data_IF_880383851176
#
_entry.id   IF_880383851176
#
_cell.length_a   1.000
_cell.length_b   1.000
_cell.length_c   1.000
_cell.angle_alpha   90.00
_cell.angle_beta   90.00
_cell.angle_gamma   90.00
#
_symmetry.space_group_name_H-M   'P 1'
#
loop_
_entity.id
_entity.type
_entity.pdbx_description
1 polymer ?
#
# COMPACT_ATOMS: atom_id res chain seq x y z
N UNK A 1 20.36 12.49 -18.63
CA UNK A 1 19.63 11.01 -18.75
C UNK A 1 19.66 10.23 -17.77
N UNK A 2 20.61 8.81 -18.45
CA UNK A 2 21.51 8.22 -17.20
C UNK A 2 21.63 8.14 -16.07
N UNK A 3 22.26 9.08 -15.98
CA UNK A 3 22.65 9.22 -14.95
C UNK A 3 21.25 10.49 -13.61
N UNK A 4 20.74 10.90 -14.42
CA UNK A 4 19.88 11.53 -13.92
C UNK A 4 18.17 10.58 -13.34
N UNK A 5 18.49 9.80 -13.92
CA UNK A 5 17.57 8.56 -13.89
C UNK A 5 18.06 8.03 -12.48
N UNK A 6 19.44 7.67 -12.10
CA UNK A 6 20.24 6.78 -11.40
C UNK A 6 20.40 7.69 -9.93
N UNK A 7 19.87 8.90 -10.22
CA UNK A 7 20.14 10.09 -9.22
C UNK A 7 18.52 10.17 -8.45
N UNK A 8 17.84 9.98 -9.54
CA UNK A 8 16.50 10.17 -8.62
C UNK A 8 16.12 9.02 -8.19
N UNK A 9 16.75 7.58 -8.27
CA UNK A 9 16.19 6.16 -7.54
C UNK A 9 16.89 6.35 -6.40
N UNK A 10 18.37 6.85 -6.29
CA UNK A 10 18.79 6.79 -5.36
C UNK A 10 18.61 8.34 -4.12
N UNK A 11 18.42 9.53 -4.70
CA UNK A 11 17.55 10.27 -4.14
C UNK A 11 16.75 9.81 -3.14
N UNK A 12 15.57 9.48 -3.92
CA UNK A 12 14.65 8.87 -3.39
C UNK A 12 13.96 7.37 -3.16
N UNK A 13 15.27 7.14 -2.82
CA UNK A 13 15.11 5.50 -2.57
C UNK A 13 14.35 4.68 -2.87
N UNK A 14 13.84 4.92 -3.84
CA UNK A 14 12.67 3.97 -4.73
C UNK A 14 11.60 5.23 -5.12
N UNK A 15 10.22 4.57 -5.45
CA UNK A 15 9.58 5.21 -6.32
C UNK A 15 8.28 5.26 -5.77
N UNK A 16 7.79 4.17 -4.31
CA UNK A 16 6.78 4.43 -3.83
C UNK A 16 6.90 4.88 -2.31
N UNK A 17 5.66 5.51 -1.64
CA UNK A 17 5.35 5.65 -0.93
C UNK A 17 4.26 4.98 -0.08
N UNK A 18 4.05 4.81 0.95
CA UNK A 18 2.60 4.92 1.69
C UNK A 18 1.98 5.66 2.83
N UNK A 19 1.27 6.39 2.49
CA UNK A 19 1.01 7.63 3.44
C UNK A 19 -0.72 7.54 3.93
N UNK A 20 -0.95 7.82 5.29
CA UNK A 20 -2.31 7.71 5.93
C UNK A 20 -3.38 8.47 4.99
N UNK A 21 -4.11 7.75 4.41
CA UNK A 21 -5.45 8.61 3.99
C UNK A 21 -5.92 9.52 5.04
N UNK A 22 -6.36 8.90 6.43
CA UNK A 22 -7.00 10.01 7.74
C UNK A 22 -5.93 10.73 7.90
N UNK A 23 -5.91 11.83 8.38
CA UNK A 23 -5.11 12.59 8.86
C UNK A 23 -5.32 12.82 10.68
N UNK A 24 -4.23 12.02 10.90
CA UNK A 24 -4.26 11.40 12.54
C UNK A 24 -3.62 13.04 13.23
N UNK A 25 -4.49 13.51 13.98
CA UNK A 25 -4.07 14.76 15.03
C UNK A 25 -4.03 14.97 16.08
N UNK A 26 -4.71 13.96 16.78
CA UNK A 26 -5.12 13.74 17.82
C UNK A 26 -5.30 12.85 18.64
N UNK A 27 -5.22 12.52 19.67
CA UNK A 27 -5.45 10.76 20.40
C UNK A 27 -7.02 10.20 20.30
N UNK A 28 -8.05 11.20 19.62
CA UNK A 28 -8.94 10.27 19.65
C UNK A 28 -9.29 10.12 18.38
N UNK A 29 -8.32 10.79 17.09
CA UNK A 29 -8.56 9.83 15.53
C UNK A 29 -7.64 8.71 15.73
N UNK A 30 -6.45 8.36 16.97
CA UNK A 30 -5.74 7.64 17.08
C UNK A 30 -6.73 6.49 17.79
N UNK A 31 -7.44 6.66 18.38
CA UNK A 31 -8.09 5.62 19.22
C UNK A 31 -9.15 5.05 18.05
N UNK A 32 -10.13 5.90 16.91
CA UNK A 32 -10.43 5.35 16.34
C UNK A 32 -10.40 4.58 15.55
N UNK A 33 -8.86 5.22 15.22
CA UNK A 33 -8.25 3.43 14.13
C UNK A 33 -7.44 2.91 13.94
N UNK A 34 -7.03 2.49 15.47
CA UNK A 34 -5.97 1.95 16.04
C UNK A 34 -6.19 1.16 17.37
N UNK A 35 -6.67 1.76 18.27
CA UNK A 35 -7.29 1.36 19.50
C UNK A 35 -8.49 0.53 19.36
N UNK A 36 -8.46 -0.37 20.34
CA UNK A 36 -9.92 -1.41 20.82
C UNK A 36 -10.62 0.35 21.33
N UNK A 37 -11.92 -0.11 21.38
CA UNK A 37 -13.06 -0.83 20.84
C UNK A 37 -12.60 -0.21 19.19
N UNK A 38 -12.41 0.87 18.75
CA UNK A 38 -12.85 1.63 17.62
C UNK A 38 -12.68 0.88 16.25
N UNK A 39 -11.17 0.48 16.27
CA UNK A 39 -10.40 -0.17 15.61
C UNK A 39 -10.78 -1.63 14.59
N UNK A 40 -11.63 -2.30 15.83
CA UNK A 40 -12.15 -3.73 15.93
C UNK A 40 -13.53 -3.64 14.71
N UNK A 41 -14.50 -2.13 15.24
CA UNK A 41 -15.64 -2.11 14.39
C UNK A 41 -15.73 -2.80 12.61
N UNK A 42 -14.65 -2.17 11.73
CA UNK A 42 -14.71 -2.36 10.84
C UNK A 42 -14.01 -3.82 10.46
N UNK A 43 -13.08 -4.42 11.31
CA UNK A 43 -13.47 -5.93 11.52
C UNK A 43 -14.54 -7.07 11.85
N UNK A 44 -15.29 -6.15 12.58
CA UNK A 44 -16.45 -6.93 12.86
C UNK A 44 -17.70 -6.96 11.90
N UNK A 45 -18.05 -5.93 11.08
CA UNK A 45 -18.43 -5.39 10.23
C UNK A 45 -18.65 -6.34 9.14
N UNK A 46 -17.28 -6.86 8.67
CA UNK A 46 -16.39 -7.43 7.80
C UNK A 46 -16.90 -8.98 7.81
N UNK A 47 -16.92 -9.38 9.09
CA UNK A 47 -16.92 -10.75 9.81
C UNK A 47 -18.26 -11.02 9.55
N UNK A 48 -19.15 -10.10 9.71
CA UNK A 48 -20.87 -9.93 9.53
C UNK A 48 -21.32 -10.27 7.99
N UNK A 49 -20.19 -9.52 7.53
CA UNK A 49 -20.54 -9.29 6.16
C UNK A 49 -19.72 -9.39 5.02
N UNK A 50 -18.96 -10.26 4.28
CA UNK A 50 -18.01 -10.37 3.56
C UNK A 50 -17.61 -8.75 2.67
N UNK A 51 -18.44 -8.79 1.84
CA UNK A 51 -19.26 -7.55 0.95
C UNK A 51 -17.89 -6.24 1.52
N UNK A 52 -18.22 -5.62 2.63
CA UNK A 52 -18.39 -4.84 3.10
C UNK A 52 -16.52 -4.23 3.22
N UNK A 53 -16.05 -5.72 2.80
CA UNK A 53 -14.36 -5.37 2.26
C UNK A 53 -13.91 -4.39 1.48
N UNK A 54 -15.10 -4.01 0.67
CA UNK A 54 -14.61 -3.39 -0.51
C UNK A 54 -14.81 -1.71 0.04
N UNK A 55 -15.99 -1.46 1.06
CA UNK A 55 -16.39 -0.19 1.43
C UNK A 55 -15.87 0.31 2.40
N UNK A 56 -14.72 -0.45 3.30
CA UNK A 56 -14.85 -0.23 4.52
C UNK A 56 -12.79 -0.15 4.77
N UNK A 57 -12.26 -0.68 3.12
CA UNK A 57 -10.96 -0.94 3.29
C UNK A 57 -10.45 -0.68 1.85
N UNK A 58 -9.10 -0.29 1.76
CA UNK A 58 -8.61 0.09 0.15
C UNK A 58 -8.36 -1.05 -0.72
N UNK A 59 -9.11 -2.07 -0.40
CA UNK A 59 -9.40 -3.27 -1.43
C UNK A 59 -9.92 -2.94 -2.79
N UNK A 60 -10.65 -1.62 -2.75
CA UNK A 60 -11.36 -1.42 -3.57
C UNK A 60 -11.01 -0.71 -4.92
N UNK A 61 -9.71 -0.14 -4.59
CA UNK A 61 -9.34 0.92 -5.13
C UNK A 61 -7.47 0.33 -5.20
N UNK A 62 -7.24 -0.94 -4.83
CA UNK A 62 -5.71 -1.78 -4.35
C UNK A 62 -5.72 -2.45 -5.36
N UNK A 63 -4.54 -2.27 -6.21
CA UNK A 63 -4.27 -3.33 -7.66
C UNK A 63 -2.49 -3.60 -7.02
N UNK A 64 -2.16 -4.77 -6.79
CA UNK A 64 -0.92 -5.49 -7.15
C UNK A 64 -0.63 -5.54 -8.42
N UNK A 65 0.41 -5.45 -8.58
CA UNK A 65 1.53 -5.28 -9.99
C UNK A 65 2.79 -6.36 -9.60
N UNK A 66 2.12 -7.86 -9.99
CA UNK A 66 2.90 -9.19 -9.54
C UNK A 66 3.81 -9.60 -10.93
N UNK A 67 4.92 -9.58 -10.40
CA UNK A 67 6.14 -10.02 -11.40
C UNK A 67 7.05 -11.34 -11.14
N UNK A 68 7.47 -12.18 -11.70
CA UNK A 68 8.43 -12.66 -11.12
C UNK A 68 9.61 -12.54 -11.94
N UNK A 69 10.06 -11.57 -12.40
CA UNK A 69 11.27 -11.01 -13.11
C UNK A 69 12.10 -11.40 -14.12
N UNK A 70 11.01 -12.70 -14.86
CA UNK A 70 11.01 -13.46 -16.01
C UNK A 70 11.52 -13.31 -17.21
N UNK A 71 10.82 -11.67 -17.38
CA UNK A 71 10.60 -11.14 -18.73
C UNK A 71 10.92 -9.43 -17.79
N UNK A 72 11.71 -9.04 -17.61
CA UNK A 72 11.46 -7.23 -17.48
C UNK A 72 12.39 -6.73 -18.94
N UNK A 73 11.25 -5.84 -19.04
CA UNK A 73 11.46 -4.97 -20.55
C UNK A 73 12.29 -6.16 -21.63
N UNK A 74 13.11 -5.63 -22.14
CA UNK A 74 14.48 -5.78 -22.98
C UNK A 74 15.12 -6.99 -22.64
N UNK A 75 15.47 -6.94 -20.89
CA UNK A 75 16.58 -7.53 -20.45
C UNK A 75 16.54 -9.41 -20.12
N UNK A 76 15.43 -9.83 -20.56
CA UNK A 76 14.85 -11.09 -20.44
C UNK A 76 14.60 -11.30 -18.87
N UNK A 77 15.33 -12.46 -18.58
CA UNK A 77 14.73 -13.03 -16.89
C UNK A 77 16.41 -12.59 -16.31
N UNK A 78 16.17 -11.39 -15.16
CA UNK A 78 16.76 -11.00 -14.13
C UNK A 78 16.22 -11.40 -13.02
N UNK A 79 15.38 -11.79 -12.74
CA UNK A 79 14.43 -11.94 -11.13
C UNK A 79 14.01 -11.26 -10.23
N UNK A 80 13.49 -11.29 -9.24
CA UNK A 80 12.34 -10.88 -8.59
C UNK A 80 13.03 -9.43 -7.98
N UNK A 81 14.58 -9.21 -8.21
CA UNK A 81 15.48 -8.58 -7.23
C UNK A 81 15.25 -7.24 -8.13
N UNK A 82 15.51 -7.44 -9.55
CA UNK A 82 15.86 -6.29 -10.28
C UNK A 82 14.90 -5.36 -10.62
#
# INVERSE_FOLDING_TARGET
MKEEALELHRRFRGKLQVVSKVPIRDAHILNLLYLPPGAAIPAKAILEDPGKVYELTAKGNLVAVVSDGSAVLGLGNIGARA
#
